data_IF_096148792535
#
_entry.id   IF_096148792535
#
_cell.length_a   1.000
_cell.length_b   1.000
_cell.length_c   1.000
_cell.angle_alpha   90.00
_cell.angle_beta   90.00
_cell.angle_gamma   90.00
#
_symmetry.space_group_name_H-M   'P 1'
#
loop_
_entity.id
_entity.type
_entity.pdbx_description
1 polymer ?
#
# COMPACT_ATOMS: atom_id res chain seq x y z
N UNK A 1 -10.81 -11.15 -7.13
CA UNK A 1 -10.76 -9.80 -7.09
C UNK A 1 -9.07 -9.57 -7.64
N UNK A 2 -8.48 -10.72 -8.31
CA UNK A 2 -6.71 -10.51 -8.24
C UNK A 2 -7.05 -9.66 -9.53
N UNK A 3 -7.67 -9.49 -11.10
CA UNK A 3 -7.65 -8.73 -12.08
C UNK A 3 -7.98 -7.03 -11.53
N UNK A 4 -8.89 -6.62 -10.47
CA UNK A 4 -8.67 -5.42 -10.81
C UNK A 4 -8.02 -5.25 -9.26
N UNK A 5 -7.32 -5.60 -8.45
CA UNK A 5 -6.31 -5.15 -7.68
C UNK A 5 -4.59 -4.95 -8.44
N UNK A 6 -4.83 -6.01 -9.19
CA UNK A 6 -3.30 -5.28 -10.07
C UNK A 6 -3.61 -4.18 -10.81
N UNK A 7 -4.69 -4.30 -11.59
CA UNK A 7 -5.24 -3.20 -12.24
C UNK A 7 -4.63 -2.01 -11.45
N UNK A 8 -5.37 -1.72 -10.02
CA UNK A 8 -5.57 -0.69 -9.14
C UNK A 8 -4.00 -0.43 -8.88
N UNK A 9 -3.48 -1.40 -8.10
CA UNK A 9 -2.00 -1.49 -8.08
C UNK A 9 -1.00 -0.95 -8.78
N UNK A 10 -0.93 -0.99 -9.85
CA UNK A 10 -0.31 -0.47 -11.24
C UNK A 10 -0.63 1.45 -11.22
N UNK A 11 -1.63 1.21 -10.86
CA UNK A 11 -2.18 2.87 -11.39
C UNK A 11 -1.59 3.63 -9.88
N UNK A 12 -1.59 3.21 -8.71
CA UNK A 12 -1.42 3.26 -7.64
C UNK A 12 0.09 3.50 -7.75
N UNK A 13 0.79 2.56 -7.92
CA UNK A 13 2.16 2.81 -8.03
C UNK A 13 3.08 3.69 -8.67
N UNK A 14 2.75 4.31 -9.69
CA UNK A 14 2.83 5.23 -10.85
C UNK A 14 2.90 6.49 -10.14
N UNK A 15 1.73 6.89 -9.19
CA UNK A 15 1.11 7.74 -8.78
C UNK A 15 2.02 7.83 -7.29
N UNK A 16 2.22 7.18 -6.24
CA UNK A 16 2.85 6.79 -5.01
C UNK A 16 4.69 6.93 -5.14
N UNK A 17 5.21 7.60 -6.00
CA UNK A 17 6.44 7.79 -6.02
C UNK A 17 7.22 8.33 -5.04
N UNK A 18 7.75 7.34 -4.05
CA UNK A 18 9.06 7.72 -2.78
C UNK A 18 7.93 7.78 -1.91
N UNK A 19 6.59 7.19 -1.85
CA UNK A 19 5.94 6.80 -0.36
C UNK A 19 5.93 5.55 -0.18
N UNK A 20 5.72 4.97 1.11
CA UNK A 20 5.28 3.66 1.82
C UNK A 20 4.94 2.58 0.24
N UNK A 21 5.21 1.64 0.62
CA UNK A 21 5.17 -0.02 -0.25
C UNK A 21 3.83 -0.13 -0.40
N UNK A 22 3.36 -0.39 -1.26
CA UNK A 22 1.65 -0.78 -1.56
C UNK A 22 1.79 -1.71 -1.92
N UNK A 23 1.30 -3.03 -0.82
CA UNK A 23 0.83 -3.99 -1.29
C UNK A 23 -0.54 -5.00 -1.32
N UNK A 24 -0.88 -5.47 -2.08
CA UNK A 24 -1.76 -5.90 -2.67
C UNK A 24 -2.80 -6.01 -1.71
N UNK A 25 -2.50 -6.49 -0.88
CA UNK A 25 -3.40 -6.78 0.85
C UNK A 25 -4.14 -5.15 1.21
N UNK A 26 -3.38 -4.42 1.07
CA UNK A 26 -3.72 -3.19 1.43
C UNK A 26 -4.66 -2.42 0.33
N UNK A 27 -4.86 -2.81 -1.08
CA UNK A 27 -5.57 -2.84 -2.49
C UNK A 27 -7.15 -3.23 -1.73
N UNK A 28 -7.10 -4.59 -1.28
CA UNK A 28 -7.86 -5.58 -1.01
C UNK A 28 -8.76 -5.12 -0.23
N UNK A 29 -8.90 -4.37 1.19
CA UNK A 29 -8.80 -3.94 2.11
C UNK A 29 -9.84 -2.45 2.13
N UNK A 30 -9.43 -1.84 0.69
CA UNK A 30 -10.46 -0.45 -0.08
C UNK A 30 -11.91 -1.10 -0.70
N UNK A 31 -11.73 -2.52 -0.76
CA UNK A 31 -12.67 -2.77 -2.35
C UNK A 31 -13.79 -3.48 -1.68
N UNK A 32 -15.00 -2.92 -2.07
CA UNK A 32 -16.31 -3.84 -1.95
C UNK A 32 -16.28 -4.13 -2.74
N UNK A 33 -16.57 -5.99 -2.80
CA UNK A 33 -17.00 -6.58 -3.90
C UNK A 33 -17.77 -7.54 -4.09
N UNK A 34 -19.33 -7.27 -4.72
CA UNK A 34 -19.92 -8.10 -5.10
C UNK A 34 -19.96 -9.45 -5.81
N UNK A 35 -20.22 -10.26 -6.30
CA UNK A 35 -20.14 -11.37 -6.91
C UNK A 35 -21.28 -12.52 -7.18
N UNK A 36 -22.03 -12.42 -8.19
CA UNK A 36 -22.98 -13.48 -8.43
C UNK A 36 -22.26 -13.79 -9.37
N UNK A 37 -22.45 -15.62 -9.55
CA UNK A 37 -21.86 -16.20 -10.61
C UNK A 37 -22.41 -17.42 -10.36
N UNK A 38 -22.97 -18.02 -11.89
CA UNK A 38 -23.08 -19.46 -11.94
C UNK A 38 -21.94 -20.54 -12.42
N UNK A 39 -21.58 -21.53 -10.88
CA UNK A 39 -20.63 -22.25 -11.22
C UNK A 39 -20.71 -23.47 -11.61
N UNK A 40 -20.72 -24.27 -12.61
CA UNK A 40 -20.65 -25.96 -13.13
C UNK A 40 -20.30 -26.53 -12.24
N UNK A 41 -21.22 -27.61 -11.52
CA UNK A 41 -21.04 -28.30 -10.72
C UNK A 41 -19.73 -28.29 -9.89
N UNK A 42 -20.46 -27.40 -8.71
CA UNK A 42 -19.55 -26.35 -7.61
C UNK A 42 -19.14 -27.28 -6.25
N UNK A 43 -17.86 -27.47 -6.08
CA UNK A 43 -17.44 -28.04 -4.91
C UNK A 43 -16.91 -26.97 -3.79
N UNK A 44 -17.24 -27.09 -2.41
CA UNK A 44 -17.02 -26.65 -1.62
C UNK A 44 -16.54 -27.37 -0.37
N UNK A 45 -15.85 -26.51 0.49
CA UNK A 45 -15.39 -26.82 1.80
C UNK A 45 -15.90 -27.73 2.90
N UNK A 46 -17.05 -27.35 2.84
CA UNK A 46 -18.26 -28.04 3.97
C UNK A 46 -19.81 -28.18 3.37
N UNK A 47 -20.25 -28.96 4.70
CA UNK A 47 -21.69 -28.54 4.16
C UNK A 47 -22.61 -27.44 4.08
N UNK A 48 -22.23 -26.42 4.77
CA UNK A 48 -22.86 -24.96 5.08
C UNK A 48 -22.27 -24.44 3.46
N UNK A 49 -21.36 -24.87 2.61
CA UNK A 49 -21.01 -24.17 1.00
C UNK A 49 -20.77 -22.65 1.40
N UNK A 50 -20.26 -22.28 2.51
CA UNK A 50 -19.59 -20.95 2.52
C UNK A 50 -18.32 -20.92 2.00
N UNK A 51 -17.22 -21.36 1.90
CA UNK A 51 -16.21 -21.41 0.70
C UNK A 51 -16.19 -22.60 -0.42
N UNK A 52 -16.64 -21.98 -1.89
CA UNK A 52 -16.02 -22.12 -2.86
C UNK A 52 -14.62 -22.93 -3.37
N UNK A 53 -14.90 -23.92 -3.16
CA UNK A 53 -13.34 -24.67 -3.99
C UNK A 53 -12.92 -25.37 -4.96
N UNK A 54 -14.04 -25.01 -5.77
CA UNK A 54 -13.58 -25.59 -7.03
C UNK A 54 -12.43 -24.11 -7.71
N UNK A 55 -12.03 -25.34 -8.69
CA UNK A 55 -10.79 -24.36 -9.50
C UNK A 55 -10.78 -23.64 -10.63
N UNK A 56 -10.22 -22.23 -11.05
CA UNK A 56 -11.01 -21.59 -11.81
C UNK A 56 -11.22 -22.27 -13.18
N UNK A 57 -10.16 -22.85 -13.69
CA UNK A 57 -10.34 -23.99 -14.97
C UNK A 57 -11.78 -25.01 -14.69
N UNK A 58 -12.45 -25.21 -14.15
CA UNK A 58 -13.49 -26.21 -13.69
C UNK A 58 -14.89 -25.34 -13.83
N UNK A 59 -14.81 -23.66 -13.62
CA UNK A 59 -16.39 -23.08 -13.34
C UNK A 59 -16.84 -22.98 -14.80
N UNK A 60 -16.82 -23.60 -16.15
CA UNK A 60 -17.37 -23.84 -16.84
C UNK A 60 -17.89 -22.22 -17.45
N UNK A 61 -17.65 -21.42 -17.09
CA UNK A 61 -17.42 -19.96 -17.50
C UNK A 61 -16.06 -19.34 -17.23
N UNK A 62 -15.50 -18.26 -17.99
CA UNK A 62 -14.47 -16.82 -17.95
C UNK A 62 -15.07 -16.09 -17.34
N UNK A 63 -14.58 -15.16 -16.49
CA UNK A 63 -15.04 -14.12 -16.07
C UNK A 63 -13.61 -12.84 -16.46
N UNK A 64 -13.72 -12.59 -17.35
CA UNK A 64 -12.86 -11.04 -17.94
C UNK A 64 -13.47 -9.37 -17.48
N UNK A 65 -12.95 -9.12 -16.59
CA UNK A 65 -13.59 -7.74 -16.68
C UNK A 65 -13.15 -6.68 -17.63
N UNK A 66 -14.28 -6.23 -18.22
CA UNK A 66 -14.20 -5.74 -19.24
C UNK A 66 -13.42 -3.96 -19.13
N UNK A 67 -13.45 -3.42 -20.02
CA UNK A 67 -11.58 -1.93 -19.79
C UNK A 67 -12.66 -0.87 -19.11
N UNK A 68 -14.16 -0.79 -19.76
CA UNK A 68 -14.57 0.25 -19.18
C UNK A 68 -15.40 0.14 -17.54
N UNK A 69 -15.14 -1.03 -17.23
CA UNK A 69 -15.81 -1.23 -16.11
C UNK A 69 -14.20 -1.25 -15.15
N UNK A 70 -13.31 -1.17 -15.43
CA UNK A 70 -11.95 -1.09 -15.15
C UNK A 70 -11.53 0.69 -15.25
N UNK A 71 -12.16 1.37 -16.37
CA UNK A 71 -11.64 2.45 -16.09
C UNK A 71 -13.07 3.28 -15.24
N UNK A 72 -14.27 3.06 -15.30
CA UNK A 72 -15.21 3.57 -13.69
C UNK A 72 -14.88 3.16 -12.23
N UNK A 73 -13.66 2.28 -12.54
CA UNK A 73 -13.37 1.99 -10.96
C UNK A 73 -12.22 2.63 -10.65
N UNK A 74 -11.36 3.25 -11.85
CA UNK A 74 -9.86 3.91 -11.53
C UNK A 74 -10.84 5.23 -11.46
N UNK A 75 -11.61 5.70 -11.60
CA UNK A 75 -12.51 7.14 -11.35
C UNK A 75 -13.53 7.42 -10.20
N UNK A 76 -13.71 5.97 -9.55
CA UNK A 76 -14.66 5.94 -8.81
C UNK A 76 -13.53 6.70 -7.00
N UNK A 77 -12.73 7.13 -7.17
CA UNK A 77 -11.96 7.44 -6.28
C UNK A 77 -11.09 7.03 -5.27
N UNK A 78 -11.41 4.98 -5.57
CA UNK A 78 -10.93 3.98 -4.63
C UNK A 78 -8.92 4.29 -5.06
N UNK A 79 -8.41 4.88 -6.22
CA UNK A 79 -7.37 5.15 -6.28
C UNK A 79 -6.52 6.13 -5.24
N UNK A 80 -8.08 7.23 -5.36
CA UNK A 80 -7.33 8.53 -3.90
C UNK A 80 -7.17 8.17 -2.68
N UNK A 81 -8.80 7.09 -2.41
CA UNK A 81 -8.44 6.83 -1.02
C UNK A 81 -7.30 5.72 -0.72
N UNK A 82 -6.66 5.16 -1.20
CA UNK A 82 -5.41 4.12 -1.32
C UNK A 82 -4.59 5.02 -1.18
N UNK A 83 -3.98 5.79 -2.36
CA UNK A 83 -3.07 7.31 -1.91
C UNK A 83 -2.95 7.95 -0.29
N UNK A 84 -4.14 8.22 0.13
CA UNK A 84 -4.33 9.41 1.03
C UNK A 84 -4.00 8.19 2.34
N UNK A 85 -4.56 7.08 2.35
CA UNK A 85 -4.58 5.99 3.61
C UNK A 85 -2.59 6.42 3.34
N UNK A 86 -1.96 5.65 2.12
CA UNK A 86 -0.90 5.40 2.13
C UNK A 86 0.19 7.08 2.46
N UNK A 87 -0.47 7.83 2.39
CA UNK A 87 0.51 9.16 3.25
C UNK A 87 0.22 9.11 4.44
N UNK A 88 -0.92 9.08 5.12
CA UNK A 88 -1.43 8.57 6.25
C UNK A 88 -0.67 7.88 6.67
N UNK A 89 -0.79 6.67 6.55
CA UNK A 89 0.38 5.89 7.18
C UNK A 89 1.38 6.04 6.92
N UNK A 90 2.36 6.43 6.18
CA UNK A 90 3.84 7.06 6.21
C UNK A 90 3.74 7.92 7.38
N UNK A 91 2.98 9.11 7.49
CA UNK A 91 2.77 9.53 8.19
C UNK A 91 3.14 9.30 9.96
N UNK A 92 1.89 8.61 10.29
CA UNK A 92 1.60 7.58 11.22
C UNK A 92 3.57 6.43 11.94
N UNK A 93 3.66 6.13 10.54
CA UNK A 93 5.11 5.40 11.19
C UNK A 93 5.98 6.32 11.26
N UNK A 94 6.32 7.45 10.77
CA UNK A 94 7.31 8.33 11.10
C UNK A 94 7.34 9.10 12.42
N UNK A 95 5.86 9.61 12.45
CA UNK A 95 5.65 10.11 14.18
C UNK A 95 5.90 8.67 15.15
N UNK A 96 5.88 7.59 14.89
CA UNK A 96 6.08 6.20 15.98
C UNK A 96 7.50 6.14 15.49
N UNK A 97 8.30 6.31 14.88
CA UNK A 97 10.05 6.30 14.56
C UNK A 97 10.11 7.56 15.68
N UNK A 98 9.89 8.92 15.63
CA UNK A 98 10.62 9.88 16.06
C UNK A 98 9.85 9.92 17.76
N UNK A 99 8.70 9.54 18.38
CA UNK A 99 8.52 9.45 19.45
C UNK A 99 8.78 7.94 20.12
N UNK A 100 9.38 6.76 19.50
CA UNK A 100 9.64 5.72 19.62
C UNK A 100 11.37 5.36 20.45
N UNK A 101 11.83 6.80 20.03
CA UNK A 101 13.82 6.79 20.33
C UNK A 101 13.42 6.61 22.04
N UNK A 102 14.03 5.55 22.26
CA UNK A 102 14.72 5.48 23.74
C UNK A 102 15.15 6.19 23.94
N UNK A 103 15.43 6.87 25.10
CA UNK A 103 16.47 8.59 25.44
C UNK A 103 17.80 8.16 25.03
N UNK A 104 18.24 6.96 24.38
CA UNK A 104 19.55 6.65 24.48
C UNK A 104 19.57 6.62 22.36
N UNK A 105 19.13 6.32 22.04
CA UNK A 105 19.35 6.28 20.44
C UNK A 105 19.69 7.49 19.59
N UNK A 106 20.84 7.34 19.52
CA UNK A 106 21.66 8.76 19.41
C UNK A 106 21.18 8.88 17.50
N UNK A 107 20.72 8.11 16.66
CA UNK A 107 20.58 7.81 15.55
C UNK A 107 19.22 7.99 14.87
N UNK A 108 18.54 8.46 14.13
CA UNK A 108 17.20 8.62 13.44
C UNK A 108 17.09 7.38 12.77
N UNK A 109 16.82 6.11 12.72
CA UNK A 109 16.43 5.22 11.63
C UNK A 109 14.88 5.12 11.18
N UNK A 110 14.90 5.27 10.03
CA UNK A 110 14.03 4.53 9.26
C UNK A 110 13.57 6.16 8.41
N UNK A 111 14.09 7.05 8.36
CA UNK A 111 14.34 8.58 7.37
C UNK A 111 14.67 7.96 6.31
N UNK A 112 14.50 7.42 4.86
CA UNK A 112 15.49 6.37 3.99
C UNK A 112 16.42 7.58 3.09
N UNK A 113 16.20 9.26 3.30
CA UNK A 113 17.07 9.92 2.74
C UNK A 113 17.88 11.25 3.72
N UNK A 114 17.18 11.09 4.92
CA UNK A 114 17.94 11.43 6.09
C UNK A 114 20.01 10.62 6.15
N UNK A 115 20.38 12.18 6.19
CA UNK A 115 21.98 11.34 6.21
C UNK A 115 22.33 12.35 7.40
N UNK A 116 22.39 11.34 9.15
CA UNK A 116 22.41 12.27 10.24
C UNK A 116 24.18 12.36 10.04
N UNK A 117 24.46 13.97 9.99
CA UNK A 117 25.72 13.96 11.15
C UNK A 117 26.04 13.04 11.98
N UNK A 118 27.44 13.38 12.61
CA UNK A 118 27.92 12.32 12.89
C UNK A 118 28.01 12.14 14.70
N UNK A 119 27.54 13.19 15.12
CA UNK A 119 27.61 13.91 16.58
C UNK A 119 25.85 14.51 16.76
N UNK A 120 24.56 14.01 15.62
CA UNK A 120 23.42 14.75 15.85
C UNK A 120 22.93 13.58 16.53
N UNK A 121 22.25 14.66 17.97
CA UNK A 121 21.57 13.61 19.32
C UNK A 121 22.28 13.52 20.19
N UNK A 122 23.39 14.03 19.76
CA UNK A 122 24.41 13.61 21.53
C UNK A 122 25.08 15.35 21.80
N UNK A 123 25.90 14.90 22.85
CA UNK A 123 26.46 16.30 23.41
C UNK A 123 26.88 17.00 22.60
N UNK A 124 27.19 16.78 21.56
CA UNK A 124 28.16 17.73 20.24
C UNK A 124 27.19 18.47 19.50
N UNK A 125 25.78 18.07 19.56
CA UNK A 125 25.05 18.12 18.04
C UNK A 125 24.78 19.68 18.32
N UNK A 126 24.77 20.29 19.47
CA UNK A 126 24.93 22.23 18.94
C UNK A 126 25.57 22.68 17.82
N UNK A 127 26.55 21.65 17.31
CA UNK A 127 27.53 21.95 16.37
C UNK A 127 27.44 21.11 15.22
N UNK A 128 26.20 20.47 15.16
CA UNK A 128 25.32 19.86 13.99
C UNK A 128 24.26 21.44 13.38
N UNK A 129 24.63 21.17 12.15
CA UNK A 129 23.55 22.09 10.94
C UNK A 129 22.89 20.57 10.69
N UNK A 130 21.40 21.63 10.42
CA UNK A 130 20.22 20.63 9.54
C UNK A 130 19.93 20.90 8.61
N UNK A 131 20.16 20.74 7.42
CA UNK A 131 20.14 21.20 6.03
C UNK A 131 18.99 20.41 5.60
N UNK A 132 18.15 21.58 5.03
CA UNK A 132 17.04 20.80 4.33
C UNK A 132 17.19 21.43 2.61
N UNK A 133 16.84 20.29 2.01
CA UNK A 133 17.13 20.70 0.78
C UNK A 133 15.94 20.01 -0.12
N UNK A 134 15.54 21.09 -1.42
CA UNK A 134 13.99 20.38 -2.09
C UNK A 134 14.66 19.47 -2.94
N UNK A 135 14.58 18.66 -2.53
CA UNK A 135 14.82 17.15 -4.01
C UNK A 135 16.16 16.38 -3.32
N UNK A 136 16.29 15.85 -4.76
CA UNK A 136 17.68 15.03 -4.36
C UNK A 136 18.73 15.25 -5.25
N UNK A 137 18.43 16.75 -6.34
CA UNK A 137 19.61 17.57 -6.68
C UNK A 137 20.30 18.20 -6.45
N UNK A 138 20.11 18.74 -5.04
CA UNK A 138 20.69 20.00 -3.67
C UNK A 138 21.39 19.42 -2.91
N UNK A 139 21.34 17.64 -3.20
CA UNK A 139 22.01 16.74 -1.73
C UNK A 139 23.40 17.07 -2.41
#
# INVERSE_FOLDING_TARGET
TDQLVEAILKVVKAKNRGGIEIKPQHVKNHLWIFVNCLIENPAFDSQTKETLTTKQSKFGSSCELSEKMLKAVMKSGVVDMILDWAKAKQKVDMGRQLKGGTKNQQRVLGVPKLEDANDAGGKNSHDCTLILTEGDSAK
#
